data_IF_087893237904
#
_entry.id   IF_087893237904
#
_cell.length_a   1.000
_cell.length_b   1.000
_cell.length_c   1.000
_cell.angle_alpha   90.00
_cell.angle_beta   90.00
_cell.angle_gamma   90.00
#
_symmetry.space_group_name_H-M   'P 1'
#
loop_
_entity.id
_entity.type
_entity.pdbx_description
1 polymer ?
#
# COMPACT_ATOMS: atom_id res chain seq x y z
N UNK A 1 22.19 -16.19 19.52
CA UNK A 1 22.66 -16.70 18.02
C UNK A 1 22.28 -18.65 17.97
N UNK A 2 21.40 -18.57 17.33
CA UNK A 2 20.81 -19.89 16.96
C UNK A 2 20.89 -19.89 15.60
N UNK A 3 21.48 -20.57 14.89
CA UNK A 3 21.51 -21.05 12.94
C UNK A 3 19.89 -21.26 12.52
N UNK A 4 19.25 -21.62 13.10
CA UNK A 4 18.01 -21.35 12.70
C UNK A 4 17.00 -20.06 12.67
N UNK A 5 17.21 -19.31 14.17
CA UNK A 5 16.86 -17.97 14.19
C UNK A 5 17.42 -16.88 13.05
N UNK A 6 18.92 -17.31 13.30
CA UNK A 6 19.55 -15.98 12.05
C UNK A 6 18.93 -16.57 10.37
N UNK A 7 18.87 -17.76 10.31
CA UNK A 7 18.34 -17.79 8.69
C UNK A 7 17.20 -17.34 8.65
N UNK A 8 15.82 -17.18 9.72
CA UNK A 8 14.71 -17.05 9.56
C UNK A 8 14.52 -15.68 9.67
N UNK A 9 15.32 -15.33 10.10
CA UNK A 9 15.63 -13.23 10.11
C UNK A 9 16.15 -12.91 9.06
N UNK A 10 17.02 -13.49 8.65
CA UNK A 10 17.51 -13.54 6.96
C UNK A 10 16.42 -13.18 5.51
N UNK A 11 15.69 -14.97 5.77
CA UNK A 11 14.79 -14.88 4.99
C UNK A 11 13.22 -14.28 4.95
N UNK A 12 13.21 -13.73 6.26
CA UNK A 12 11.95 -12.18 6.77
C UNK A 12 12.66 -11.51 6.10
N UNK A 13 13.49 -10.69 5.91
CA UNK A 13 14.40 -9.70 5.28
C UNK A 13 14.13 -9.74 3.99
N UNK A 14 14.60 -10.63 3.38
CA UNK A 14 14.91 -11.31 1.76
C UNK A 14 13.24 -10.86 1.43
N UNK A 15 11.98 -11.56 2.05
CA UNK A 15 10.73 -11.61 1.68
C UNK A 15 10.20 -10.19 1.73
N UNK A 16 10.15 -9.58 2.70
CA UNK A 16 9.84 -7.97 3.04
C UNK A 16 10.41 -7.28 2.18
N UNK A 17 11.76 -7.12 1.14
CA UNK A 17 12.01 -6.51 0.65
C UNK A 17 11.66 -7.10 -0.92
N UNK A 18 11.51 -8.40 -1.41
CA UNK A 18 10.92 -8.73 -2.53
C UNK A 18 9.12 -8.00 -2.95
N UNK A 19 8.61 -8.51 -1.47
CA UNK A 19 7.08 -7.80 -1.50
C UNK A 19 7.12 -6.47 -1.49
N UNK A 20 8.08 -5.50 -1.02
CA UNK A 20 8.53 -4.19 -0.86
C UNK A 20 8.68 -3.52 -2.56
N UNK A 21 9.37 -4.12 -3.22
CA UNK A 21 9.43 -4.33 -4.95
C UNK A 21 8.36 -4.71 -6.03
N UNK A 22 7.95 -5.66 -5.54
CA UNK A 22 6.58 -5.77 -6.20
C UNK A 22 5.24 -5.45 -6.24
N UNK A 23 4.67 -5.04 -4.99
CA UNK A 23 3.96 -3.95 -4.76
C UNK A 23 4.89 -2.65 -4.14
N UNK A 24 4.74 -1.88 -5.03
CA UNK A 24 5.14 -0.39 -4.79
C UNK A 24 3.92 0.17 -4.16
N UNK A 25 3.88 1.19 -2.94
CA UNK A 25 2.69 1.64 -2.74
C UNK A 25 2.44 2.56 -4.04
N UNK A 26 1.31 2.46 -4.05
CA UNK A 26 0.92 3.29 -5.26
C UNK A 26 0.90 4.89 -4.79
N UNK A 27 1.95 5.34 -5.57
CA UNK A 27 1.47 6.87 -5.67
C UNK A 27 0.47 7.80 -5.22
N UNK A 28 -0.06 8.55 -4.77
CA UNK A 28 -0.78 9.54 -4.82
C UNK A 28 -1.56 9.55 -6.35
N UNK A 29 -2.06 8.90 -6.65
CA UNK A 29 -2.47 9.21 -8.40
C UNK A 29 -3.18 10.32 -8.77
N UNK A 30 -2.09 11.14 -9.90
CA UNK A 30 -1.91 12.45 -9.96
C UNK A 30 -3.26 12.49 -10.91
N UNK A 31 -4.72 13.07 -10.11
CA UNK A 31 -5.61 13.09 -10.70
C UNK A 31 -5.96 14.32 -10.95
N UNK A 32 -6.49 14.40 -12.37
CA UNK A 32 -6.35 15.93 -13.34
C UNK A 32 -7.87 16.58 -12.13
N UNK A 33 -7.78 17.92 -12.53
CA UNK A 33 -8.82 19.25 -11.98
C UNK A 33 -10.24 18.51 -11.98
N UNK A 34 -9.96 17.84 -13.26
CA UNK A 34 -11.63 17.30 -13.75
C UNK A 34 -12.14 16.12 -13.41
N UNK A 35 -10.68 14.81 -12.72
CA UNK A 35 -11.03 13.74 -12.84
C UNK A 35 -11.30 13.84 -10.50
N UNK A 36 -10.98 15.11 -10.36
CA UNK A 36 -11.20 15.04 -8.85
C UNK A 36 -12.28 15.39 -8.55
N UNK A 37 -13.06 16.19 -9.15
CA UNK A 37 -14.86 16.70 -9.35
C UNK A 37 -15.43 15.41 -9.66
N UNK A 38 -14.99 14.86 -10.32
CA UNK A 38 -15.85 13.23 -10.73
C UNK A 38 -15.29 12.30 -9.47
N UNK A 39 -14.25 12.20 -8.91
CA UNK A 39 -14.27 11.43 -7.37
C UNK A 39 -14.81 11.78 -6.45
N UNK A 40 -14.99 13.70 -6.47
CA UNK A 40 -15.71 14.17 -4.92
C UNK A 40 -17.17 14.20 -5.41
N UNK A 41 -17.80 14.08 -6.66
CA UNK A 41 -19.19 13.70 -6.78
C UNK A 41 -19.64 11.80 -6.72
N UNK A 42 -18.88 11.23 -7.09
CA UNK A 42 -18.39 9.72 -6.65
C UNK A 42 -18.69 9.60 -5.33
N UNK A 43 -17.42 9.80 -4.52
CA UNK A 43 -17.32 9.78 -3.20
C UNK A 43 -18.08 10.19 -2.30
N UNK A 44 -19.63 11.15 -2.80
CA UNK A 44 -21.11 11.42 -2.08
C UNK A 44 -21.57 10.56 -2.24
N UNK A 45 -21.05 9.17 -1.57
CA UNK A 45 -22.15 8.93 0.03
C UNK A 45 -21.24 7.79 0.22
N UNK A 46 -21.01 8.13 1.56
CA UNK A 46 -20.66 6.88 2.54
C UNK A 46 -20.27 7.60 4.01
N UNK A 47 -20.86 8.44 4.21
CA UNK A 47 -20.15 9.61 5.89
C UNK A 47 -21.44 10.20 6.64
N UNK A 48 -22.77 9.46 6.21
CA UNK A 48 -23.82 9.66 7.06
C UNK A 48 -24.19 8.10 7.46
N UNK A 49 -23.97 8.38 9.15
CA UNK A 49 -24.90 7.37 10.26
C UNK A 49 -23.73 6.83 10.85
N UNK A 50 -23.59 6.98 12.49
CA UNK A 50 -23.65 6.74 14.03
C UNK A 50 -22.16 6.20 14.47
#
# INVERSE_FOLDING_TARGET
>A
MNRQKKLQQLFKAKAKKANAKLAPKPKDKYISKADRLKLAEEAAPAAEQE
#
